data_IF_608837442515
#
_entry.id   IF_608837442515
#
_cell.length_a   1.000
_cell.length_b   1.000
_cell.length_c   1.000
_cell.angle_alpha   90.00
_cell.angle_beta   90.00
_cell.angle_gamma   90.00
#
_symmetry.space_group_name_H-M   'P 1'
#
loop_
_entity.id
_entity.type
_entity.pdbx_description
1 polymer ?
#
# COMPACT_ATOMS: atom_id res chain seq x y z
N UNK A 1 -39.45 16.52 4.59
CA UNK A 1 -38.38 15.37 4.02
C UNK A 1 -37.43 15.10 5.56
N UNK A 2 -37.53 15.71 6.51
CA UNK A 2 -36.29 15.81 7.55
C UNK A 2 -36.82 15.04 9.10
N UNK A 3 -38.30 14.93 8.69
CA UNK A 3 -39.09 14.39 10.21
C UNK A 3 -39.29 13.01 10.31
N UNK A 4 -38.72 12.18 9.61
CA UNK A 4 -38.62 10.63 9.71
C UNK A 4 -37.37 9.91 10.44
N UNK A 5 -37.56 9.20 10.99
CA UNK A 5 -36.21 8.46 12.09
C UNK A 5 -34.97 8.42 10.78
N UNK A 6 -33.83 9.07 11.12
CA UNK A 6 -32.83 8.92 10.78
C UNK A 6 -32.54 7.04 10.71
N UNK A 7 -32.23 7.08 9.17
CA UNK A 7 -32.02 5.45 8.97
C UNK A 7 -31.19 5.45 7.62
N UNK A 8 -31.52 4.12 7.35
CA UNK A 8 -30.08 3.87 5.77
C UNK A 8 -30.45 4.49 5.11
N UNK A 9 -31.19 5.35 3.93
CA UNK A 9 -31.19 6.43 3.33
C UNK A 9 -30.97 7.69 3.47
N UNK A 10 -30.55 8.02 4.65
CA UNK A 10 -29.24 9.00 5.33
C UNK A 10 -28.46 8.56 5.31
N UNK A 11 -28.09 7.47 5.78
CA UNK A 11 -26.53 6.96 5.63
C UNK A 11 -26.24 6.72 4.30
N UNK A 12 -26.94 6.31 3.44
CA UNK A 12 -26.52 6.44 1.91
C UNK A 12 -26.16 7.40 1.13
N UNK A 13 -27.15 8.51 1.65
CA UNK A 13 -27.07 9.67 0.98
C UNK A 13 -25.98 10.56 2.00
N UNK A 14 -25.63 10.65 2.94
CA UNK A 14 -24.17 11.39 3.54
C UNK A 14 -22.86 10.33 2.96
N UNK A 15 -22.60 9.03 2.95
CA UNK A 15 -21.73 8.30 1.97
C UNK A 15 -21.65 8.93 0.32
N UNK A 16 -22.88 9.01 -0.43
CA UNK A 16 -23.22 8.85 -2.04
C UNK A 16 -22.09 10.73 -1.85
N UNK A 17 -22.96 11.24 -0.61
CA UNK A 17 -22.53 13.45 -0.81
C UNK A 17 -20.99 13.44 -0.93
N UNK A 18 -20.49 12.64 0.11
CA UNK A 18 -18.90 12.52 0.39
C UNK A 18 -18.28 11.86 -0.46
N UNK A 19 -18.80 10.81 -1.36
CA UNK A 19 -18.15 10.30 -2.41
C UNK A 19 -18.04 11.14 -3.89
N UNK A 20 -19.12 12.29 -3.87
CA UNK A 20 -19.53 13.11 -5.03
C UNK A 20 -18.83 14.25 -4.77
N UNK A 21 -18.59 14.63 -3.80
CA UNK A 21 -17.75 16.08 -2.95
C UNK A 21 -15.96 15.28 -3.37
N UNK A 22 -15.86 14.54 -3.03
CA UNK A 22 -14.76 13.94 -2.54
C UNK A 22 -13.73 13.67 -4.28
N UNK A 23 -15.04 12.93 -5.74
CA UNK A 23 -14.39 13.32 -6.80
C UNK A 23 -14.29 14.64 -7.26
N UNK A 24 -15.31 15.23 -7.04
CA UNK A 24 -15.55 16.99 -7.23
C UNK A 24 -14.33 17.57 -7.09
N UNK A 25 -14.11 17.75 -5.45
CA UNK A 25 -12.22 17.93 -5.54
C UNK A 25 -11.45 17.27 -6.03
N UNK A 26 -11.31 16.19 -6.13
CA UNK A 26 -10.43 14.98 -6.83
C UNK A 26 -9.94 15.76 -8.09
N UNK A 27 -11.00 16.25 -8.90
CA UNK A 27 -10.96 16.94 -10.75
C UNK A 27 -11.04 18.10 -10.22
N UNK A 28 -11.06 18.86 -9.56
CA UNK A 28 -10.99 20.45 -9.42
C UNK A 28 -9.51 20.67 -9.14
N UNK A 29 -8.79 20.44 -8.07
CA UNK A 29 -7.90 20.04 -7.34
C UNK A 29 -7.01 19.21 -7.03
N UNK A 30 -6.81 18.41 -7.82
CA UNK A 30 -6.05 16.92 -7.95
C UNK A 30 -6.10 16.56 -6.61
N UNK A 31 -4.89 15.73 -6.77
CA UNK A 31 -4.27 14.61 -5.45
C UNK A 31 -4.33 15.86 -4.33
N UNK A 32 -4.13 15.00 -3.05
CA UNK A 32 -3.79 15.58 -1.75
C UNK A 32 -2.61 16.12 -2.02
N UNK A 33 -1.41 17.26 -1.56
CA UNK A 33 -0.57 17.76 -1.58
C UNK A 33 0.26 16.70 -0.79
N UNK A 34 1.20 16.28 -0.52
CA UNK A 34 1.95 15.22 0.16
C UNK A 34 2.25 16.62 1.43
N UNK A 35 2.96 17.33 1.15
CA UNK A 35 3.00 18.87 2.36
C UNK A 35 1.86 19.25 3.12
N UNK A 36 0.85 18.84 2.62
CA UNK A 36 -0.77 20.12 3.27
C UNK A 36 -0.89 19.13 4.38
N UNK A 37 -0.30 17.89 5.02
CA UNK A 37 -0.64 17.44 6.35
C UNK A 37 0.87 16.92 7.19
N UNK A 38 1.58 17.64 6.79
CA UNK A 38 3.21 17.33 7.57
C UNK A 38 3.06 17.65 8.60
N UNK A 39 3.93 17.90 9.74
CA UNK A 39 3.85 18.44 11.08
C UNK A 39 4.67 20.03 10.69
N UNK A 40 4.54 20.71 11.64
CA UNK A 40 2.67 20.42 12.42
C UNK A 40 1.67 20.91 12.46
N UNK A 41 1.48 21.10 10.89
CA UNK A 41 -0.12 21.05 10.03
C UNK A 41 -1.27 19.76 10.62
N UNK A 42 -0.43 18.69 10.62
CA UNK A 42 -1.33 17.55 11.35
C UNK A 42 -1.85 17.23 12.66
N UNK A 43 -0.89 18.03 13.13
CA UNK A 43 -1.45 18.36 14.42
C UNK A 43 -2.53 19.38 14.76
N UNK A 44 -2.59 20.28 14.18
CA UNK A 44 -3.52 21.43 14.18
C UNK A 44 -4.99 20.80 13.41
N UNK A 45 -4.79 20.23 12.37
CA UNK A 45 -5.75 19.24 11.78
C UNK A 45 -6.53 18.10 12.50
N UNK A 46 -5.88 17.38 13.31
CA UNK A 46 -5.90 16.47 14.09
C UNK A 46 -6.76 16.65 15.19
N UNK A 47 -6.36 18.20 16.04
CA UNK A 47 -6.78 18.61 17.16
C UNK A 47 -8.14 18.96 16.68
N UNK A 48 -8.36 19.65 15.69
CA UNK A 48 -9.63 20.44 15.22
C UNK A 48 -10.46 19.21 14.96
N UNK A 49 -10.13 18.18 14.51
CA UNK A 49 -11.07 17.00 13.99
C UNK A 49 -11.41 16.48 15.32
N UNK A 50 -11.02 16.02 16.31
CA UNK A 50 -10.57 15.87 17.59
C UNK A 50 -11.96 16.55 18.32
N UNK A 51 -11.80 18.16 18.24
CA UNK A 51 -12.82 18.80 19.23
C UNK A 51 -13.96 19.39 18.39
N UNK A 52 -13.95 19.06 16.88
CA UNK A 52 -15.02 18.86 16.15
C UNK A 52 -15.97 17.26 16.57
N UNK A 53 -15.47 16.15 17.18
CA UNK A 53 -16.16 15.32 17.22
C UNK A 53 -16.25 14.87 18.69
N UNK A 54 -16.06 16.10 19.56
CA UNK A 54 -16.56 15.84 20.91
C UNK A 54 -17.75 17.03 21.22
N UNK A 55 -17.32 18.24 19.99
CA UNK A 55 -18.34 19.61 19.83
C UNK A 55 -19.39 18.94 19.67
N UNK A 56 -19.43 18.47 18.35
CA UNK A 56 -20.91 17.59 17.38
C UNK A 56 -21.56 16.60 18.38
N UNK A 57 -21.03 16.11 18.91
CA UNK A 57 -21.40 14.87 19.98
C UNK A 57 -22.33 15.63 21.20
N UNK A 58 -21.64 16.75 21.60
CA UNK A 58 -22.45 17.85 23.06
C UNK A 58 -23.62 18.15 22.49
N UNK A 59 -23.20 19.34 21.26
CA UNK A 59 -24.67 19.81 20.59
C UNK A 59 -25.72 19.10 20.10
N UNK A 60 -25.08 18.11 19.07
CA UNK A 60 -26.53 17.65 18.93
C UNK A 60 -27.11 16.04 19.95
N UNK A 61 -26.09 16.26 21.52
CA UNK A 61 -27.25 15.36 22.58
C UNK A 61 -27.95 16.80 22.63
N UNK A 62 -27.97 17.63 23.18
CA UNK A 62 -28.63 19.06 22.99
C UNK A 62 -29.80 19.41 22.16
N UNK A 63 -29.17 19.64 21.17
CA UNK A 63 -30.27 19.92 19.64
C UNK A 63 -30.89 19.39 19.32
N UNK A 64 -30.15 17.30 18.79
CA UNK A 64 -30.74 16.70 17.78
C UNK A 64 -30.72 15.54 18.63
N UNK A 65 -30.98 14.83 19.47
CA UNK A 65 -31.02 13.31 19.52
C UNK A 65 -31.53 12.40 18.58
N UNK A 66 -31.91 13.04 17.76
CA UNK A 66 -32.09 11.91 16.78
C UNK A 66 -30.80 11.89 15.79
N UNK A 67 -30.53 12.50 15.59
CA UNK A 67 -29.12 12.55 14.79
C UNK A 67 -27.61 12.14 15.67
N UNK A 68 -27.78 12.57 16.51
CA UNK A 68 -26.62 11.98 17.20
C UNK A 68 -26.86 10.52 17.97
N UNK A 69 -28.36 10.00 17.85
CA UNK A 69 -28.03 8.40 18.05
C UNK A 69 -28.22 7.79 17.08
N UNK A 70 -28.31 8.52 15.64
CA UNK A 70 -27.95 7.81 14.22
C UNK A 70 -25.89 7.65 14.16
N UNK A 71 -25.78 8.63 14.38
CA UNK A 71 -24.09 8.54 14.43
C UNK A 71 -23.49 7.70 15.70
N UNK A 72 -24.12 7.46 16.38
CA UNK A 72 -23.50 6.42 17.89
C UNK A 72 -24.49 4.98 17.13
N UNK A 73 -25.31 4.85 16.12
CA UNK A 73 -25.50 3.85 15.94
C UNK A 73 -25.28 2.42 14.97
N UNK A 74 -25.71 1.43 14.62
CA UNK A 74 -24.96 0.69 13.81
C UNK A 74 -25.14 0.98 12.32
N UNK A 75 -26.44 2.18 12.18
CA UNK A 75 -26.65 2.46 10.55
C UNK A 75 -25.51 3.10 9.85
N UNK A 76 -25.29 4.15 10.98
CA UNK A 76 -24.07 4.77 10.44
C UNK A 76 -22.41 4.33 10.41
N UNK A 77 -22.47 3.16 11.64
CA UNK A 77 -20.97 2.77 11.57
C UNK A 77 -20.83 1.34 10.07
N UNK A 78 -21.96 0.86 9.71
CA UNK A 78 -22.27 -0.09 8.67
C UNK A 78 -22.02 0.91 7.32
N UNK A 79 -22.85 1.93 7.06
CA UNK A 79 -22.79 2.96 5.94
C UNK A 79 -20.71 3.32 5.91
N UNK A 80 -20.26 4.36 7.14
CA UNK A 80 -19.10 4.17 6.99
C UNK A 80 -18.12 3.44 6.69
N UNK A 81 -17.93 2.35 7.43
CA UNK A 81 -17.46 1.07 6.91
C UNK A 81 -17.76 0.56 5.37
N UNK A 82 -18.84 0.47 4.90
CA UNK A 82 -19.33 0.14 3.82
C UNK A 82 -18.71 1.31 2.52
N UNK A 83 -18.85 2.12 2.99
CA UNK A 83 -18.73 3.51 1.81
C UNK A 83 -16.79 3.31 1.89
N UNK A 84 -16.13 3.28 2.95
CA UNK A 84 -15.07 3.27 3.18
C UNK A 84 -14.37 1.89 2.11
N UNK A 85 -14.83 0.86 2.23
CA UNK A 85 -15.00 -0.67 2.11
C UNK A 85 -14.70 -0.69 0.28
N UNK A 86 -16.05 0.22 -0.35
CA UNK A 86 -16.10 -0.02 -1.58
C UNK A 86 -15.10 1.20 -2.39
N UNK A 87 -14.41 2.01 -1.62
CA UNK A 87 -13.21 2.97 -2.37
C UNK A 87 -11.98 1.76 -1.98
N UNK A 88 -12.05 0.84 -1.45
CA UNK A 88 -10.26 0.21 -1.05
C UNK A 88 -11.06 -1.55 -2.14
N UNK A 89 -12.02 -1.42 -2.22
CA UNK A 89 -12.11 -2.52 -3.39
C UNK A 89 -11.89 -1.99 -5.09
N UNK A 90 -12.21 -0.59 -5.16
CA UNK A 90 -11.47 0.29 -6.39
C UNK A 90 -10.17 0.20 -6.81
N UNK A 91 -9.34 0.06 -5.29
CA UNK A 91 -7.73 0.60 -5.04
C UNK A 91 -7.98 -1.17 -5.36
N UNK A 92 -8.16 -2.14 -4.65
CA UNK A 92 -7.76 -3.84 -5.42
C UNK A 92 -7.53 -4.12 -6.75
N UNK A 93 -8.95 -3.42 -7.48
CA UNK A 93 -9.06 -3.51 -9.00
C UNK A 93 -8.25 -3.05 -9.51
N UNK A 94 -7.35 -1.86 -9.02
CA UNK A 94 -6.70 -1.11 -10.08
C UNK A 94 -5.50 -0.61 -9.40
N UNK A 95 -4.27 -0.58 -10.72
CA UNK A 95 -2.83 -0.47 -10.91
C UNK A 95 -2.82 0.60 -9.64
N UNK A 96 -2.14 0.57 -8.54
CA UNK A 96 -1.63 1.92 -7.98
C UNK A 96 -0.01 2.49 -8.23
N UNK A 97 -0.16 3.73 -8.70
CA UNK A 97 1.18 3.96 -9.09
C UNK A 97 1.06 5.23 -8.45
N UNK A 98 2.52 5.72 -7.69
CA UNK A 98 2.57 7.23 -6.60
C UNK A 98 2.26 8.33 -7.57
N UNK A 99 1.39 9.08 -6.55
CA UNK A 99 0.67 10.31 -7.51
C UNK A 99 1.51 11.40 -8.12
N UNK A 100 2.92 11.37 -7.67
CA UNK A 100 4.11 12.05 -8.45
C UNK A 100 4.71 11.26 -9.67
N UNK A 101 4.15 10.47 -10.04
CA UNK A 101 4.47 9.63 -10.87
C UNK A 101 3.98 9.41 -12.16
N UNK A 102 2.41 9.91 -12.26
CA UNK A 102 1.24 10.22 -13.21
C UNK A 102 1.32 11.34 -13.32
N UNK A 103 1.32 12.06 -13.44
CA UNK A 103 1.96 13.58 -13.69
C UNK A 103 1.41 13.95 -15.55
N UNK A 104 2.21 12.43 -15.83
CA UNK A 104 2.02 12.77 -17.11
C UNK A 104 0.84 11.79 -18.17
N UNK A 105 0.45 11.05 -17.51
CA UNK A 105 -0.80 10.18 -17.87
C UNK A 105 -1.82 10.90 -18.14
N UNK A 106 -2.42 11.07 -19.18
CA UNK A 106 -3.46 11.65 -19.69
C UNK A 106 -5.33 10.72 -19.59
N UNK A 107 -4.85 9.49 -19.32
CA UNK A 107 -5.93 8.07 -18.89
C UNK A 107 -7.09 8.74 -18.39
N UNK A 108 -8.22 9.08 -18.55
CA UNK A 108 -9.21 9.43 -17.33
C UNK A 108 -9.37 8.92 -16.18
N UNK A 109 -8.91 7.93 -16.06
CA UNK A 109 -9.39 6.95 -14.51
C UNK A 109 -7.90 7.34 -13.60
N UNK A 110 -6.67 7.96 -14.55
CA UNK A 110 -5.55 8.77 -13.15
C UNK A 110 -6.41 9.92 -13.28
N UNK A 111 -7.03 10.93 -13.90
CA UNK A 111 -7.31 11.94 -13.18
C UNK A 111 -8.50 11.95 -12.17
N UNK A 112 -9.18 10.98 -12.38
CA UNK A 112 -10.28 10.99 -10.87
C UNK A 112 -9.45 10.08 -9.90
N UNK A 113 -8.25 9.54 -10.09
CA UNK A 113 -7.35 9.23 -9.21
C UNK A 113 -7.71 7.76 -8.82
N UNK A 114 -8.11 6.91 -9.59
CA UNK A 114 -7.99 5.75 -9.39
C UNK A 114 -6.99 4.75 -9.21
N UNK A 115 -5.56 5.54 -9.83
CA UNK A 115 -4.16 5.17 -9.82
C UNK A 115 -3.39 5.26 -8.20
N UNK A 116 -4.21 6.37 -7.81
CA UNK A 116 -3.50 6.46 -6.18
C UNK A 116 -4.65 6.66 -5.30
N UNK A 117 -5.56 5.98 -5.02
CA UNK A 117 -6.52 5.96 -4.46
C UNK A 117 -6.13 7.03 -3.05
N UNK A 118 -5.00 6.16 -2.05
CA UNK A 118 -5.09 6.66 -0.80
C UNK A 118 -4.25 7.87 -0.87
N UNK A 119 -3.78 9.45 -2.10
CA UNK A 119 -3.71 10.20 -1.94
C UNK A 119 -4.91 11.04 -2.41
N UNK A 120 -6.37 10.57 -2.63
CA UNK A 120 -7.64 11.68 -3.30
C UNK A 120 -8.50 12.21 -1.92
N UNK A 121 -9.53 13.32 -2.61
CA UNK A 121 -10.01 13.31 -1.61
C UNK A 121 -11.08 12.61 -0.91
N UNK A 122 -11.98 11.72 -1.90
CA UNK A 122 -12.88 10.91 -1.40
C UNK A 122 -12.76 9.86 -0.56
N UNK A 123 -11.31 9.21 -0.67
CA UNK A 123 -10.95 8.20 0.15
C UNK A 123 -10.47 9.39 1.61
N UNK A 124 -9.69 9.89 1.73
CA UNK A 124 -9.76 10.71 2.92
C UNK A 124 -11.36 11.47 3.55
N UNK A 125 -12.28 11.55 2.95
CA UNK A 125 -13.46 12.14 3.47
C UNK A 125 -14.21 10.94 3.83
N UNK A 126 -14.09 9.63 3.19
CA UNK A 126 -14.47 8.62 3.92
C UNK A 126 -14.07 8.13 5.20
N UNK A 127 -12.75 8.07 4.93
CA UNK A 127 -12.11 7.79 6.18
C UNK A 127 -12.08 8.82 7.46
N UNK A 128 -12.21 9.78 7.36
CA UNK A 128 -12.68 11.18 8.73
C UNK A 128 -14.30 10.45 8.56
N UNK A 129 -15.22 10.18 8.10
CA UNK A 129 -16.72 10.12 8.58
C UNK A 129 -16.63 8.68 8.88
N UNK A 130 -15.76 7.39 8.72
CA UNK A 130 -15.36 6.26 10.01
C UNK A 130 -15.23 6.31 10.96
N UNK A 131 -14.12 7.40 10.76
CA UNK A 131 -13.16 8.04 12.26
C UNK A 131 -14.12 8.76 13.14
N UNK A 132 -15.18 10.02 12.34
CA UNK A 132 -16.32 10.72 13.05
C UNK A 132 -17.21 9.68 13.93
N UNK A 133 -17.77 8.97 12.88
CA UNK A 133 -18.61 7.78 13.81
C UNK A 133 -18.20 6.73 14.46
N UNK A 134 -16.81 6.52 14.44
CA UNK A 134 -15.99 5.59 15.18
C UNK A 134 -16.15 6.51 16.62
N UNK A 135 -15.35 7.75 16.35
CA UNK A 135 -15.36 8.78 17.64
C UNK A 135 -16.82 8.91 18.68
N UNK A 136 -18.03 8.96 17.85
CA UNK A 136 -19.33 9.04 18.36
C UNK A 136 -19.56 7.68 19.15
N UNK A 137 -19.71 6.67 18.29
CA UNK A 137 -20.01 5.54 18.97
C UNK A 137 -19.10 5.08 20.33
N UNK A 138 -17.72 5.08 20.52
CA UNK A 138 -17.03 5.16 21.24
C UNK A 138 -17.38 6.01 22.72
N UNK A 139 -17.54 7.54 22.35
CA UNK A 139 -17.37 8.62 23.73
C UNK A 139 -19.47 8.28 24.19
N UNK A 140 -20.05 7.41 23.14
CA UNK A 140 -21.64 7.30 23.40
C UNK A 140 -21.71 6.16 24.43
N UNK A 141 -20.97 5.00 24.00
CA UNK A 141 -20.86 3.82 24.83
C UNK A 141 -19.78 3.97 26.10
N UNK A 142 -19.21 4.93 26.51
CA UNK A 142 -18.73 5.21 27.33
C UNK A 142 -19.17 5.86 28.23
N UNK A 143 -19.39 7.24 27.80
CA UNK A 143 -20.70 7.80 28.92
C UNK A 143 -21.75 7.02 29.23
N UNK A 144 -22.16 5.93 28.84
CA UNK A 144 -23.70 4.89 28.91
C UNK A 144 -22.56 4.17 29.91
N UNK A 145 -21.90 3.33 29.84
CA UNK A 145 -21.24 2.48 30.58
C UNK A 145 -21.96 2.26 32.06
N UNK A 146 -21.92 1.03 32.21
CA UNK A 146 -22.03 0.85 33.32
C UNK A 146 -21.10 0.27 34.44
N UNK A 147 -19.64 0.18 33.50
CA UNK A 147 -18.75 -0.31 34.38
C UNK A 147 -18.34 -1.89 34.44
N UNK A 148 -18.61 -2.73 33.21
CA UNK A 148 -19.05 -4.08 33.64
C UNK A 148 -18.06 -4.74 32.83
N UNK A 149 -17.06 -5.64 32.83
CA UNK A 149 -16.14 -6.40 32.24
C UNK A 149 -16.53 -5.75 30.55
N UNK A 150 -17.45 -6.44 29.78
CA UNK A 150 -18.06 -6.66 28.92
C UNK A 150 -18.06 -5.07 28.43
N UNK A 151 -18.68 -3.89 28.98
CA UNK A 151 -18.37 -2.13 28.57
C UNK A 151 -17.10 -1.86 28.68
N UNK A 152 -16.13 -2.54 29.65
CA UNK A 152 -14.71 -1.76 29.12
C UNK A 152 -14.08 -2.28 28.53
N UNK A 153 -14.23 -3.94 28.42
CA UNK A 153 -13.77 -4.63 26.65
C UNK A 153 -13.40 -3.91 25.57
N UNK A 154 -14.86 -3.46 25.50
CA UNK A 154 -15.81 -2.73 24.31
C UNK A 154 -15.08 -1.31 24.19
N UNK A 155 -15.19 -0.51 24.95
CA UNK A 155 -14.52 0.83 24.99
C UNK A 155 -13.08 0.72 24.57
N UNK A 156 -12.08 0.06 25.40
CA UNK A 156 -10.73 -0.30 25.26
C UNK A 156 -10.50 -1.11 23.41
N UNK A 157 -11.44 -1.45 23.18
CA UNK A 157 -11.43 -2.09 21.54
C UNK A 157 -11.53 -1.19 20.62
N UNK A 158 -12.61 -0.44 20.85
CA UNK A 158 -12.97 0.93 20.14
C UNK A 158 -11.67 2.18 20.55
N UNK A 159 -11.67 2.31 21.40
CA UNK A 159 -10.56 3.30 21.79
C UNK A 159 -9.15 2.96 20.84
N UNK A 160 -8.62 1.78 21.42
CA UNK A 160 -7.27 1.43 20.52
C UNK A 160 -7.96 1.04 19.38
N UNK A 161 -8.73 1.06 18.36
CA UNK A 161 -8.92 1.01 16.84
C UNK A 161 -9.13 2.70 16.61
N UNK A 162 -10.03 3.41 17.45
CA UNK A 162 -9.89 4.93 17.03
C UNK A 162 -8.28 5.49 17.12
N UNK A 163 -7.52 5.42 18.29
CA UNK A 163 -6.20 5.87 17.94
C UNK A 163 -5.36 4.95 17.53
N UNK A 164 -5.43 4.34 16.78
CA UNK A 164 -4.87 3.11 15.80
C UNK A 164 -4.72 3.80 14.39
N UNK A 165 -5.90 4.12 13.97
CA UNK A 165 -6.75 4.70 12.89
C UNK A 165 -6.59 6.41 12.96
N UNK A 166 -6.55 7.31 13.40
CA UNK A 166 -6.21 8.82 14.03
C UNK A 166 -4.91 8.73 14.24
N UNK A 167 -4.15 8.01 14.52
CA UNK A 167 -2.61 8.72 14.69
C UNK A 167 -1.80 7.58 13.24
N UNK A 168 -2.60 6.81 12.47
CA UNK A 168 -2.12 6.74 11.84
C UNK A 168 -2.46 7.37 10.16
N UNK A 169 -3.55 7.82 10.69
CA UNK A 169 -3.68 9.11 9.31
C UNK A 169 -2.84 10.16 9.63
N UNK A 170 -2.75 10.85 10.46
CA UNK A 170 -1.63 11.69 11.09
C UNK A 170 -0.25 11.52 11.01
N UNK A 171 0.35 10.43 10.82
CA UNK A 171 1.56 9.85 11.01
C UNK A 171 1.91 9.72 9.11
N UNK A 172 0.80 9.28 8.46
CA UNK A 172 1.22 8.87 7.25
C UNK A 172 1.89 9.67 6.41
N UNK A 173 1.47 11.09 6.39
CA UNK A 173 2.09 12.44 5.54
C UNK A 173 3.48 12.31 6.59
N UNK A 174 3.95 12.71 7.49
CA UNK A 174 5.54 12.29 7.82
C UNK A 174 6.14 11.40 7.31
N UNK A 175 5.83 10.35 6.90
CA UNK A 175 6.48 8.51 6.57
C UNK A 175 7.39 9.24 5.27
N UNK A 176 8.89 9.16 5.03
CA UNK A 176 9.42 9.42 4.35
C UNK A 176 10.03 7.87 4.19
N UNK A 177 10.38 7.64 2.76
CA UNK A 177 11.01 6.79 2.42
C UNK A 177 12.29 6.88 1.72
N UNK A 178 13.60 6.57 1.97
CA UNK A 178 14.99 6.66 1.63
C UNK A 178 15.56 5.52 0.93
N UNK A 179 15.70 5.87 -0.49
CA UNK A 179 16.67 4.39 -0.86
C UNK A 179 18.11 4.86 -0.60
N UNK A 180 18.66 4.05 0.45
CA UNK A 180 19.91 4.29 0.30
C UNK A 180 21.05 2.90 -0.33
N UNK A 181 21.90 3.18 -0.41
CA UNK A 181 23.04 2.05 -1.44
C UNK A 181 23.72 1.79 -0.65
N UNK A 182 24.06 0.81 0.25
CA UNK A 182 25.16 0.23 0.83
C UNK A 182 25.78 -1.16 0.23
N UNK A 183 27.02 -0.84 0.18
CA UNK A 183 27.95 -1.68 -0.28
C UNK A 183 28.73 -2.56 1.11
N UNK A 184 29.17 -3.76 1.07
CA UNK A 184 30.01 -4.80 1.99
C UNK A 184 31.43 -4.47 1.84
N UNK A 185 32.35 -3.66 1.09
CA UNK A 185 33.52 -3.32 0.76
C UNK A 185 33.71 -1.22 1.01
N UNK A 186 32.50 -1.03 1.63
CA UNK A 186 32.66 0.83 1.50
C UNK A 186 33.62 1.24 2.89
N UNK A 187 34.58 1.72 2.73
CA UNK A 187 35.21 2.42 3.70
C UNK A 187 34.76 3.28 4.72
N UNK A 188 33.29 3.63 4.12
CA UNK A 188 32.60 4.43 4.80
C UNK A 188 31.31 3.94 4.93
N UNK A 189 30.63 4.32 6.65
CA UNK A 189 29.16 4.30 6.25
C UNK A 189 28.43 4.82 5.87
N UNK A 190 27.26 4.24 4.89
CA UNK A 190 26.59 5.36 4.12
C UNK A 190 25.79 6.33 4.71
N UNK A 191 25.15 7.32 4.51
CA UNK A 191 24.38 8.42 5.07
C UNK A 191 23.29 9.35 4.42
N UNK A 192 23.83 9.00 3.07
CA UNK A 192 23.11 9.62 2.01
C UNK A 192 21.74 8.82 1.13
N UNK A 193 20.94 9.03 1.07
CA UNK A 193 19.57 8.31 0.89
C UNK A 193 19.16 8.63 -0.72
N UNK A 194 18.70 8.67 -1.34
CA UNK A 194 17.01 8.99 -2.17
C UNK A 194 15.99 9.56 -1.74
N UNK A 195 15.72 10.01 -1.68
CA UNK A 195 14.17 10.71 -1.57
C UNK A 195 13.72 9.72 -2.75
N UNK A 196 12.35 8.66 -2.35
CA UNK A 196 12.16 8.32 -3.19
C UNK A 196 10.61 9.00 -3.89
N UNK A 197 10.05 9.96 -3.40
CA UNK A 197 9.19 11.06 -3.73
C UNK A 197 9.81 12.19 -4.81
N UNK A 198 10.38 12.34 -3.85
CA UNK A 198 11.41 13.29 -5.32
C UNK A 198 12.57 13.03 -5.72
N UNK A 199 13.04 12.16 -5.66
CA UNK A 199 14.52 12.08 -6.34
C UNK A 199 15.38 12.56 -5.99
N UNK A 200 15.82 13.41 -4.93
CA UNK A 200 16.67 14.10 -4.63
C UNK A 200 17.86 13.14 -3.42
N UNK A 201 19.05 13.47 -3.64
CA UNK A 201 19.86 13.28 -2.88
C UNK A 201 19.33 13.97 -1.66
N UNK A 202 19.23 13.25 -0.32
CA UNK A 202 19.29 13.34 0.84
C UNK A 202 20.32 13.38 2.06
N UNK A 203 20.43 13.88 3.13
CA UNK A 203 21.42 13.04 4.09
C UNK A 203 20.30 12.90 5.35
N UNK A 204 20.72 12.15 5.61
CA UNK A 204 19.93 11.33 6.80
C UNK A 204 20.63 11.45 8.04
N UNK A 205 19.92 11.18 9.18
CA UNK A 205 20.40 11.79 10.23
C UNK A 205 21.30 10.33 11.02
N UNK A 206 21.29 9.33 10.23
CA UNK A 206 22.19 8.21 10.37
C UNK A 206 23.00 7.63 9.74
N UNK A 207 24.04 7.03 10.08
CA UNK A 207 24.58 5.99 9.30
C UNK A 207 24.66 4.63 9.10
N UNK A 208 24.79 3.87 7.76
CA UNK A 208 24.82 2.51 7.95
C UNK A 208 25.38 1.91 7.37
N UNK A 209 26.30 0.89 7.79
CA UNK A 209 27.60 0.27 7.42
C UNK A 209 26.74 -1.00 7.56
N UNK A 210 26.89 -1.84 6.16
CA UNK A 210 26.94 -3.01 5.47
C UNK A 210 28.00 -3.80 5.57
N UNK A 211 27.83 -4.30 6.95
CA UNK A 211 29.04 -5.58 7.42
C UNK A 211 28.95 -6.97 6.40
N UNK A 212 28.02 -7.58 6.61
CA UNK A 212 27.76 -8.72 5.40
C UNK A 212 26.18 -8.68 4.72
N UNK A 213 26.63 -9.35 3.07
CA UNK A 213 25.55 -9.20 2.67
C UNK A 213 25.60 -11.06 2.58
N UNK A 214 24.61 -11.98 2.41
CA UNK A 214 24.09 -12.73 2.06
C UNK A 214 22.84 -13.46 1.18
N UNK A 215 23.10 -14.09 0.30
CA UNK A 215 22.13 -13.95 -0.74
C UNK A 215 21.46 -15.60 -0.95
N UNK A 216 20.29 -15.94 -0.14
CA UNK A 216 20.03 -17.20 -0.91
C UNK A 216 19.62 -17.42 -1.89
N UNK A 217 19.63 -17.65 -2.87
CA UNK A 217 19.23 -18.52 -4.31
C UNK A 217 18.59 -19.80 -3.87
N UNK A 218 17.25 -19.84 -4.57
CA UNK A 218 17.00 -21.05 -4.79
C UNK A 218 17.52 -21.57 -5.82
N UNK A 219 17.70 -23.02 -5.74
CA UNK A 219 18.71 -23.86 -7.02
C UNK A 219 18.46 -23.62 -8.23
N UNK A 220 19.14 -23.55 -9.10
CA UNK A 220 18.93 -23.69 -10.39
C UNK A 220 18.51 -24.61 -11.26
N UNK A 221 16.90 -24.46 -11.85
CA UNK A 221 16.47 -25.10 -12.50
C UNK A 221 16.17 -24.61 -14.16
N UNK A 222 16.41 -25.83 -15.07
CA UNK A 222 16.53 -26.13 -16.27
C UNK A 222 14.94 -26.05 -16.36
N UNK A 223 14.55 -25.69 -17.38
CA UNK A 223 13.11 -25.27 -18.25
C UNK A 223 13.44 -25.08 -19.81
N UNK A 224 12.23 -25.69 -20.36
CA UNK A 224 12.07 -25.64 -22.28
C UNK A 224 11.03 -24.41 -22.00
N UNK A 225 11.22 -23.40 -22.71
CA UNK A 225 10.44 -22.28 -23.07
C UNK A 225 10.57 -22.27 -24.49
N UNK A 226 9.21 -21.99 -24.82
CA UNK A 226 9.12 -21.81 -26.29
C UNK A 226 9.10 -20.50 -26.81
N UNK A 227 9.68 -20.19 -27.74
CA UNK A 227 10.93 -18.76 -27.67
C UNK A 227 9.70 -17.99 -28.42
N UNK A 228 8.30 -18.00 -29.39
CA UNK A 228 7.42 -17.09 -29.31
C UNK A 228 6.67 -16.62 -28.61
N UNK A 229 6.11 -17.74 -27.95
CA UNK A 229 5.54 -17.00 -26.88
C UNK A 229 5.82 -16.47 -25.44
N UNK A 230 7.32 -17.18 -25.48
CA UNK A 230 7.76 -17.09 -23.58
C UNK A 230 7.36 -17.75 -22.52
N UNK A 231 6.33 -18.49 -23.09
CA UNK A 231 5.79 -19.70 -22.15
C UNK A 231 6.55 -21.24 -22.00
N UNK A 232 6.73 -21.72 -20.26
CA UNK A 232 7.06 -22.81 -20.34
C UNK A 232 6.32 -24.18 -21.19
N UNK A 233 7.29 -25.00 -21.62
CA UNK A 233 6.48 -26.74 -22.08
C UNK A 233 6.86 -27.60 -21.44
N UNK A 234 5.77 -28.27 -20.72
CA UNK A 234 4.57 -27.99 -21.15
C UNK A 234 3.40 -26.66 -20.71
N UNK A 235 2.54 -26.43 -21.39
CA UNK A 235 1.45 -25.27 -21.08
C UNK A 235 0.94 -25.99 -19.78
N UNK A 236 0.72 -24.46 -18.40
CA UNK A 236 0.63 -25.46 -17.36
C UNK A 236 1.04 -25.39 -16.36
N UNK A 237 1.95 -26.90 -16.51
CA UNK A 237 2.83 -26.92 -15.38
C UNK A 237 4.19 -27.00 -16.33
N UNK A 238 5.15 -26.34 -15.96
CA UNK A 238 6.43 -25.98 -15.93
C UNK A 238 7.34 -27.19 -15.74
N UNK A 239 7.28 -28.16 -16.45
CA UNK A 239 8.84 -29.65 -16.13
C UNK A 239 9.91 -28.61 -16.32
N UNK A 240 10.82 -28.89 -14.94
CA UNK A 240 12.10 -28.39 -14.54
C UNK A 240 12.78 -29.50 -13.71
N UNK A 241 14.35 -28.98 -14.95
CA UNK A 241 15.53 -30.41 -14.14
C UNK A 241 15.97 -29.44 -13.00
N UNK A 242 16.40 -29.52 -11.89
CA UNK A 242 17.71 -29.32 -10.90
C UNK A 242 19.14 -29.31 -11.29
N UNK A 243 19.80 -28.13 -11.12
CA UNK A 243 21.38 -28.22 -11.80
C UNK A 243 22.33 -28.08 -10.77
N UNK A 244 21.55 -29.18 -9.74
CA UNK A 244 22.30 -28.96 -8.02
C UNK A 244 23.54 -29.82 -8.38
N UNK A 245 24.19 -30.64 -9.06
CA UNK A 245 25.08 -31.48 -9.66
C UNK A 245 24.79 -31.54 -10.62
N UNK A 246 25.66 -30.94 -11.96
CA UNK A 246 25.97 -31.83 -13.26
C UNK A 246 27.29 -32.82 -12.92
N UNK A 247 27.37 -33.83 -13.80
CA UNK A 247 26.61 -33.71 -14.72
C UNK A 247 25.04 -34.57 -14.89
N UNK A 248 24.35 -33.59 -15.30
CA UNK A 248 22.67 -34.18 -15.29
C UNK A 248 22.17 -34.73 -16.27
N UNK A 249 21.63 -35.96 -16.13
CA UNK A 249 20.58 -36.41 -17.52
C UNK A 249 19.04 -36.51 -17.15
N UNK A 250 18.12 -36.36 -17.64
CA UNK A 250 16.67 -35.89 -17.43
C UNK A 250 15.69 -35.51 -18.57
N UNK A 251 14.62 -35.99 -18.45
CA UNK A 251 13.38 -35.39 -19.43
C UNK A 251 13.07 -33.94 -19.10
N UNK A 252 12.62 -33.17 -19.73
CA UNK A 252 11.57 -32.32 -19.78
C UNK A 252 10.66 -32.27 -20.80
N UNK A 253 9.02 -32.70 -20.95
CA UNK A 253 7.88 -32.74 -21.87
C UNK A 253 8.79 -34.24 -22.88
N UNK A 254 8.64 -33.69 -23.63
CA UNK A 254 9.32 -34.90 -24.57
C UNK A 254 10.66 -35.09 -25.08
N UNK A 255 11.25 -33.83 -24.36
CA UNK A 255 12.97 -33.80 -24.73
C UNK A 255 13.94 -34.08 -23.62
N UNK A 256 14.82 -35.17 -24.32
CA UNK A 256 15.78 -35.54 -23.19
C UNK A 256 16.70 -34.59 -23.19
N UNK A 257 17.08 -33.99 -21.82
CA UNK A 257 18.34 -33.21 -21.89
C UNK A 257 19.11 -33.52 -21.14
N UNK A 258 20.71 -33.62 -21.61
CA UNK A 258 22.05 -33.87 -20.87
C UNK A 258 22.51 -32.28 -20.78
N UNK A 259 22.67 -32.18 -19.40
CA UNK A 259 23.69 -31.10 -18.87
C UNK A 259 24.65 -31.54 -18.68
N UNK A 260 25.61 -31.03 -19.39
CA UNK A 260 27.39 -32.02 -18.83
C UNK A 260 27.99 -30.79 -18.25
N UNK A 261 28.14 -29.35 -17.94
CA UNK A 261 28.45 -28.44 -17.20
C UNK A 261 27.91 -27.45 -16.94
N UNK A 262 27.66 -26.91 -15.68
CA UNK A 262 26.92 -25.78 -15.14
C UNK A 262 27.55 -25.01 -14.39
N UNK A 263 27.69 -23.15 -14.86
CA UNK A 263 28.86 -22.89 -14.62
C UNK A 263 27.67 -21.34 -13.95
N UNK A 264 27.93 -21.34 -12.68
CA UNK A 264 26.92 -20.31 -11.77
C UNK A 264 27.22 -19.11 -11.85
N UNK A 265 28.48 -18.76 -11.97
CA UNK A 265 28.68 -17.15 -12.37
C UNK A 265 29.63 -17.04 -13.43
N UNK A 266 28.82 -16.73 -14.53
CA UNK A 266 29.09 -16.71 -16.13
C UNK A 266 28.33 -15.80 -16.95
N UNK A 267 29.11 -15.23 -17.71
CA UNK A 267 28.35 -14.23 -18.99
C UNK A 267 28.44 -14.61 -20.57
N UNK A 268 27.38 -14.49 -21.21
CA UNK A 268 27.44 -14.65 -22.36
C UNK A 268 28.60 -13.34 -23.19
N UNK A 269 29.78 -13.67 -23.83
CA UNK A 269 30.58 -12.96 -24.49
C UNK A 269 30.28 -13.45 -26.15
N UNK A 270 29.60 -12.34 -26.55
CA UNK A 270 29.30 -12.54 -28.26
C UNK A 270 30.61 -11.92 -28.89
N UNK A 271 31.43 -12.87 -29.63
CA UNK A 271 32.58 -12.29 -30.21
C UNK A 271 31.88 -13.31 -31.79
N UNK A 272 32.62 -12.22 -32.65
CA UNK A 272 31.88 -12.67 -34.63
C UNK A 272 32.59 -14.15 -34.75
N UNK A 273 33.39 -14.58 -34.24
CA UNK A 273 33.58 -16.17 -34.52
C UNK A 273 33.84 -17.38 -33.06
N UNK A 274 33.51 -16.50 -31.87
CA UNK A 274 33.47 -17.28 -31.04
C UNK A 274 32.67 -16.92 -29.97
N UNK A 275 32.26 -17.74 -29.10
CA UNK A 275 31.63 -17.66 -27.43
C UNK A 275 32.46 -18.46 -26.38
N UNK A 276 32.64 -17.40 -25.66
CA UNK A 276 33.43 -17.72 -24.44
C UNK A 276 32.57 -17.52 -23.55
N UNK A 277 32.54 -18.30 -22.65
CA UNK A 277 32.16 -17.91 -21.23
C UNK A 277 33.35 -17.57 -20.14
N UNK A 278 33.60 -16.56 -19.22
CA UNK A 278 34.24 -16.10 -18.35
C UNK A 278 33.32 -16.28 -17.15
N UNK A 279 34.40 -16.69 -15.98
CA UNK A 279 33.50 -16.24 -14.74
C UNK A 279 33.67 -15.15 -14.45
N UNK A 280 32.16 -14.07 -14.26
CA UNK A 280 32.19 -12.66 -13.62
C UNK A 280 31.03 -13.06 -12.28
N UNK A 281 31.79 -12.32 -11.68
CA UNK A 281 30.69 -12.17 -9.83
C UNK A 281 29.34 -11.85 -9.97
N UNK A 282 29.23 -11.49 -11.32
CA UNK A 282 27.40 -10.59 -11.12
C UNK A 282 26.45 -10.98 -12.52
N UNK A 283 27.35 -12.32 -13.66
CA UNK A 283 26.91 -12.62 -14.54
C UNK A 283 25.40 -13.87 -14.46
N UNK A 284 24.77 -13.70 -15.33
CA UNK A 284 23.95 -14.66 -15.51
C UNK A 284 24.30 -16.15 -16.40
N UNK A 285 23.39 -16.72 -16.25
CA UNK A 285 23.99 -18.18 -16.79
C UNK A 285 24.07 -18.47 -18.42
N UNK A 286 25.34 -19.03 -19.00
CA UNK A 286 25.23 -19.24 -20.03
C UNK A 286 25.48 -20.56 -20.83
N UNK A 287 24.29 -21.14 -21.62
CA UNK A 287 24.75 -22.12 -22.14
C UNK A 287 25.41 -22.48 -23.50
N UNK A 288 26.72 -23.10 -23.23
CA UNK A 288 27.58 -23.58 -24.55
C UNK A 288 26.53 -23.78 -25.64
N UNK A 289 27.00 -23.48 -26.72
CA UNK A 289 26.61 -24.05 -27.84
C UNK A 289 27.89 -25.06 -28.76
N UNK A 290 27.89 -26.11 -28.69
CA UNK A 290 28.69 -26.62 -29.62
C UNK A 290 28.67 -26.28 -31.17
#
# INVERSE_FOLDING_TARGET
MWNDTWGWRQACAIVAALGVVGIVLQIAVGHIPQGAFVFPQNIIWGSAFLLAIVVSYVLLGMYNKQVQFFFSGTVATLSSIGGLLAVLLIMGFTKQIPAAMGAGLIHPLHRIGFSHILSTWYFLLMYLYLLYVLGFVTIHRIRHSRLILRDITFAMNHIGLFLAMFFGLLSAADMQRYRLQAYTDSEYPEWQGIDEATGKLTELPLAIELLQFEMQEYPPKLMIINNTSGKPIPLGRAESLSLDSAPIEGNIADWQVKVTEYMPYSAAIVSKDLYFSENFAHAGQYIRQK
#
